data_IF_872527901801
#
_entry.id   IF_872527901801
#
_cell.length_a   1.000
_cell.length_b   1.000
_cell.length_c   1.000
_cell.angle_alpha   90.00
_cell.angle_beta   90.00
_cell.angle_gamma   90.00
#
_symmetry.space_group_name_H-M   'P 1'
#
loop_
_entity.id
_entity.type
_entity.pdbx_description
1 polymer ?
#
# COMPACT_ATOMS: atom_id res chain seq x y z
N UNK A 1 5.95 14.97 15.38
CA UNK A 1 5.79 14.40 15.07
C UNK A 1 4.34 14.62 14.11
N UNK A 2 4.11 15.90 14.01
CA UNK A 2 3.19 15.93 12.88
C UNK A 2 3.70 15.73 11.64
N UNK A 3 4.44 15.31 10.61
CA UNK A 3 5.13 14.93 9.50
C UNK A 3 5.04 13.13 9.70
N UNK A 4 5.11 12.50 11.02
CA UNK A 4 4.70 11.23 11.07
C UNK A 4 3.69 10.67 10.62
N UNK A 5 2.74 11.16 11.46
CA UNK A 5 1.08 10.82 11.25
C UNK A 5 0.98 11.35 9.86
N UNK A 6 1.12 12.33 9.42
CA UNK A 6 0.89 12.94 7.59
C UNK A 6 1.76 11.67 6.94
N UNK A 7 2.36 11.09 7.18
CA UNK A 7 3.29 9.95 6.49
C UNK A 7 2.67 8.44 6.63
N UNK A 8 1.93 8.14 7.37
CA UNK A 8 1.01 6.97 7.77
C UNK A 8 0.22 7.18 7.32
N UNK A 9 -0.96 8.13 7.33
CA UNK A 9 -2.00 8.82 6.57
C UNK A 9 -1.71 8.27 5.01
N UNK A 10 -0.68 8.85 4.56
CA UNK A 10 -0.08 8.90 3.21
C UNK A 10 0.17 7.32 2.44
N UNK A 11 0.82 6.46 3.21
CA UNK A 11 0.99 5.01 3.28
C UNK A 11 -0.24 4.34 3.42
N UNK A 12 -0.54 4.86 4.59
CA UNK A 12 -2.22 3.88 4.32
C UNK A 12 -3.40 4.14 2.85
N UNK A 13 -3.15 5.26 2.60
CA UNK A 13 -3.49 5.62 1.07
C UNK A 13 -3.73 4.70 0.12
N UNK A 14 -2.45 4.89 0.32
CA UNK A 14 -1.49 4.39 -0.82
C UNK A 14 -1.88 2.99 -1.23
N UNK A 15 -1.99 2.35 0.10
CA UNK A 15 -1.98 0.83 0.08
C UNK A 15 -3.76 0.60 -0.44
N UNK A 16 -4.79 1.77 0.56
CA UNK A 16 -6.00 1.51 -0.39
C UNK A 16 -6.24 1.48 -1.66
N UNK A 17 -5.42 2.74 -2.26
CA UNK A 17 -4.99 2.70 -3.82
C UNK A 17 -4.48 1.21 -4.45
N UNK A 18 -3.47 0.73 -4.50
CA UNK A 18 -2.86 -0.27 -4.59
C UNK A 18 -4.31 -0.99 -5.00
N UNK A 19 -4.91 -1.90 -3.69
CA UNK A 19 -6.23 -3.00 -3.69
C UNK A 19 -7.43 -1.87 -4.73
N UNK A 20 -7.69 -0.78 -4.81
CA UNK A 20 -8.63 -0.64 -5.96
C UNK A 20 -8.15 -1.17 -7.48
N UNK A 21 -7.09 -0.05 -7.41
CA UNK A 21 -6.22 -0.57 -9.15
C UNK A 21 -6.22 -2.34 -9.14
N UNK A 22 -5.46 -3.13 -8.62
CA UNK A 22 -5.65 -4.11 -8.44
C UNK A 22 -7.45 -4.93 -9.02
N UNK A 23 -8.11 -4.32 -7.97
CA UNK A 23 -9.41 -4.67 -8.30
C UNK A 23 -10.23 -4.27 -9.95
N UNK A 24 -9.46 -3.28 -10.20
CA UNK A 24 -9.51 -2.62 -11.81
C UNK A 24 -8.99 -3.28 -13.02
N UNK A 25 -8.24 -3.91 -12.42
CA UNK A 25 -6.99 -4.56 -13.95
C UNK A 25 -6.37 -3.80 -14.20
N UNK A 26 -5.75 -2.76 -13.48
CA UNK A 26 -4.87 -1.12 -13.16
C UNK A 26 -3.39 -2.23 -12.79
N UNK A 27 -2.78 -3.44 -12.96
CA UNK A 27 -1.97 -3.69 -12.27
C UNK A 27 -0.69 -3.17 -12.20
N UNK A 28 -0.35 -2.52 -13.26
CA UNK A 28 1.21 -1.47 -13.31
C UNK A 28 1.00 -0.14 -11.85
N UNK A 29 -0.23 0.17 -12.30
CA UNK A 29 -0.47 1.34 -11.50
C UNK A 29 -0.68 1.32 -9.66
N UNK A 30 -0.91 -0.47 -9.38
CA UNK A 30 -1.30 -1.14 -8.37
C UNK A 30 -0.14 -1.48 -7.42
N UNK A 31 1.07 -1.57 -8.68
CA UNK A 31 2.46 -1.86 -8.17
C UNK A 31 2.78 -0.73 -7.65
N UNK A 32 2.74 0.35 -8.53
CA UNK A 32 3.38 1.55 -8.30
C UNK A 32 3.38 2.33 -6.84
N UNK A 33 1.64 2.26 -6.58
CA UNK A 33 1.18 2.44 -5.10
C UNK A 33 1.64 1.73 -4.10
N UNK A 34 1.68 0.65 -4.21
CA UNK A 34 1.83 -0.41 -3.31
C UNK A 34 3.29 -0.38 -2.99
N UNK A 35 4.45 -0.10 -3.85
CA UNK A 35 6.19 0.07 -3.73
C UNK A 35 6.29 1.97 -2.81
N UNK A 36 4.95 2.68 -3.52
CA UNK A 36 5.21 3.76 -2.76
C UNK A 36 4.98 3.32 -1.50
N UNK A 37 3.78 2.61 -0.86
CA UNK A 37 3.84 2.54 0.35
C UNK A 37 4.70 2.51 1.16
N UNK A 38 5.64 0.96 0.72
CA UNK A 38 6.22 0.08 1.00
C UNK A 38 7.70 1.51 1.66
N UNK A 39 7.93 2.36 0.48
CA UNK A 39 9.48 3.25 1.22
C UNK A 39 8.77 3.82 2.13
N UNK A 40 7.50 4.65 2.01
CA UNK A 40 7.02 5.29 3.46
C UNK A 40 7.03 4.58 4.51
N UNK A 41 6.79 3.51 4.77
CA UNK A 41 6.50 2.92 6.21
C UNK A 41 8.08 2.23 6.16
N UNK A 42 8.90 2.06 5.89
CA UNK A 42 10.09 1.57 5.60
C UNK A 42 11.00 3.17 6.87
N UNK A 43 10.16 4.06 6.21
CA UNK A 43 10.99 5.64 6.92
C UNK A 43 10.69 5.91 8.02
N UNK A 44 9.75 4.62 8.38
CA UNK A 44 8.80 4.69 9.83
C UNK A 44 9.28 4.40 11.21
N UNK A 45 9.29 4.77 12.91
CA UNK A 45 9.32 3.59 13.35
C UNK A 45 8.06 3.16 13.92
N UNK A 46 7.16 2.97 13.14
CA UNK A 46 5.59 2.29 13.58
C UNK A 46 5.60 1.35 12.60
N UNK A 47 5.37 -0.11 12.95
CA UNK A 47 4.90 -1.17 12.60
C UNK A 47 3.29 -1.04 11.45
N UNK A 48 2.70 -0.23 12.01
CA UNK A 48 1.26 -0.46 12.02
C UNK A 48 1.30 -0.55 10.23
N UNK A 49 1.90 0.53 9.53
CA UNK A 49 1.98 0.93 8.05
C UNK A 49 2.73 -0.63 7.27
N UNK A 50 3.38 -0.65 8.00
CA UNK A 50 4.26 -2.39 7.19
C UNK A 50 2.80 -3.56 7.17
N UNK A 51 2.77 -3.58 8.43
CA UNK A 51 1.75 -4.75 8.66
C UNK A 51 0.79 -4.48 7.38
N UNK A 52 0.03 -3.32 7.38
CA UNK A 52 -0.74 -2.91 6.28
C UNK A 52 -0.54 -3.12 4.67
N UNK A 53 0.58 -2.61 4.64
CA UNK A 53 1.39 -3.02 3.03
C UNK A 53 1.71 -4.57 3.00
N UNK A 54 1.92 -5.22 3.59
CA UNK A 54 2.09 -6.89 3.68
C UNK A 54 1.06 -7.43 4.04
N UNK A 55 -0.23 -6.91 4.37
CA UNK A 55 -1.44 -7.55 4.45
C UNK A 55 -2.43 -7.14 2.82
N UNK A 56 -2.07 -6.08 2.70
CA UNK A 56 -2.25 -5.65 0.83
C UNK A 56 -1.37 -6.38 0.06
N UNK A 57 -0.34 -6.64 -0.23
CA UNK A 57 0.65 -7.47 -0.76
C UNK A 57 -0.15 -8.93 -1.34
N UNK A 58 -0.38 -9.66 0.06
CA UNK A 58 -0.83 -11.08 0.28
C UNK A 58 -1.80 -10.94 -0.45
N UNK A 59 -2.96 -10.39 -0.44
CA UNK A 59 -4.48 -9.71 -0.76
C UNK A 59 -3.97 -10.28 -2.16
N UNK A 60 -3.21 -8.98 -3.23
CA UNK A 60 -3.24 -9.55 -4.62
C UNK A 60 -2.12 -10.51 -5.23
N UNK A 61 -1.18 -10.92 -4.29
CA UNK A 61 -1.11 -12.21 -4.61
C UNK A 61 -2.16 -13.24 -4.85
N UNK A 62 -2.86 -13.40 -4.08
CA UNK A 62 -4.03 -14.54 -4.14
C UNK A 62 -4.77 -14.13 -4.44
N UNK A 63 -5.37 -12.92 -5.16
CA UNK A 63 -6.57 -12.60 -5.66
C UNK A 63 -5.72 -12.51 -7.09
N UNK A 64 -6.95 -13.29 -8.22
CA UNK A 64 -5.95 -12.50 -9.27
C UNK A 64 -6.74 -11.67 -9.77
N UNK A 65 -5.96 -10.06 -10.50
CA UNK A 65 -6.41 -9.28 -11.31
C UNK A 65 -7.85 -9.45 -12.00
N UNK A 66 -8.40 -8.11 -11.79
CA UNK A 66 -9.52 -8.30 -12.54
C UNK A 66 -9.65 -8.58 -14.19
N UNK A 67 -8.50 -8.75 -15.01
CA UNK A 67 -8.28 -8.90 -16.02
C UNK A 67 -8.80 -9.61 -16.71
#
# INVERSE_FOLDING_TARGET
>A
AARTGERLAEADARTVLALALHRLGEGEAAREALTRADDLVRALPYPAGAAHAAQVRALMETEPDAR
#
